data_IF_690156854467
#
_entry.id   IF_690156854467
#
_cell.length_a   1.000
_cell.length_b   1.000
_cell.length_c   1.000
_cell.angle_alpha   90.00
_cell.angle_beta   90.00
_cell.angle_gamma   90.00
#
_symmetry.space_group_name_H-M   'P 1'
#
loop_
_entity.id
_entity.type
_entity.pdbx_description
1 polymer ?
#
# COMPACT_ATOMS: atom_id res chain seq x y z
N UNK A 1 -2.42 30.91 -20.10
CA UNK A 1 -1.15 30.58 -19.43
C UNK A 1 0.19 30.64 -19.55
N UNK A 2 1.05 30.74 -19.31
CA UNK A 2 2.49 30.77 -19.86
C UNK A 2 3.11 29.35 -19.37
N UNK A 3 3.12 28.23 -19.96
CA UNK A 3 4.28 27.44 -19.71
C UNK A 3 5.80 27.45 -19.80
N UNK A 4 5.86 28.15 -19.24
CA UNK A 4 7.06 28.88 -19.24
C UNK A 4 8.28 27.35 -18.38
N UNK A 5 8.95 26.72 -19.48
CA UNK A 5 9.68 25.49 -19.58
C UNK A 5 10.15 25.64 -17.80
N UNK A 6 9.56 24.62 -16.89
CA UNK A 6 10.74 24.30 -16.13
C UNK A 6 11.79 23.44 -16.25
N UNK A 7 12.50 23.85 -16.52
CA UNK A 7 14.02 22.94 -17.09
C UNK A 7 14.73 22.65 -15.63
N UNK A 8 14.35 23.64 -14.65
CA UNK A 8 15.17 23.76 -13.69
C UNK A 8 15.09 22.55 -12.95
N UNK A 9 13.69 22.45 -12.66
CA UNK A 9 13.57 21.57 -11.93
C UNK A 9 13.64 19.90 -11.59
N UNK A 10 14.07 19.35 -13.05
CA UNK A 10 14.41 18.30 -13.44
C UNK A 10 16.03 17.83 -13.83
N UNK A 11 17.09 19.18 -13.95
CA UNK A 11 17.97 19.15 -13.53
C UNK A 11 18.75 18.94 -12.58
N UNK A 12 20.10 18.33 -11.95
CA UNK A 12 20.83 18.36 -10.80
C UNK A 12 21.00 19.68 -10.23
N UNK A 13 21.47 19.91 -9.05
CA UNK A 13 21.96 21.00 -8.62
C UNK A 13 23.28 21.47 -9.26
N UNK A 14 23.88 22.27 -9.10
CA UNK A 14 25.03 22.84 -9.29
C UNK A 14 25.90 23.54 -8.04
N UNK A 15 27.01 23.32 -8.40
CA UNK A 15 28.19 23.42 -6.88
C UNK A 15 27.36 24.59 -5.82
N UNK A 16 27.12 25.63 -6.78
CA UNK A 16 26.99 26.83 -6.26
C UNK A 16 25.52 26.33 -5.38
N UNK A 17 24.78 26.07 -5.91
CA UNK A 17 22.87 25.95 -5.65
C UNK A 17 23.22 24.90 -4.06
N UNK A 18 24.24 23.59 -4.37
CA UNK A 18 24.27 22.79 -3.85
C UNK A 18 24.88 23.16 -2.25
N UNK A 19 25.99 24.28 -2.06
CA UNK A 19 26.22 25.04 -1.25
C UNK A 19 25.50 26.12 -0.17
N UNK A 20 24.67 26.67 -1.28
CA UNK A 20 23.67 27.42 -0.54
C UNK A 20 22.43 26.67 0.12
N UNK A 21 22.21 25.88 -0.81
CA UNK A 21 21.03 24.73 -0.47
C UNK A 21 21.51 24.22 0.97
N UNK A 22 22.74 23.81 1.74
CA UNK A 22 23.07 23.70 3.00
C UNK A 22 23.93 24.49 4.17
N UNK A 23 23.80 25.82 3.54
CA UNK A 23 23.76 26.67 4.30
C UNK A 23 22.77 27.23 4.62
N UNK A 24 21.64 27.55 3.93
CA UNK A 24 20.07 27.55 4.29
C UNK A 24 19.44 26.32 4.96
N UNK A 25 19.91 25.38 5.11
CA UNK A 25 18.45 24.21 4.53
C UNK A 25 17.79 24.74 6.39
N UNK A 26 18.17 24.84 7.20
CA UNK A 26 17.54 25.44 8.70
C UNK A 26 16.71 25.85 8.37
N UNK A 27 16.30 26.99 7.29
CA UNK A 27 15.10 27.53 7.17
C UNK A 27 13.81 26.74 7.17
N UNK A 28 13.88 25.07 6.42
CA UNK A 28 13.03 24.16 6.46
C UNK A 28 12.12 24.10 7.86
N UNK A 29 13.03 23.88 8.60
CA UNK A 29 12.65 23.57 10.25
C UNK A 29 11.97 24.60 11.01
N UNK A 30 12.49 26.18 10.00
CA UNK A 30 11.71 27.61 10.55
C UNK A 30 10.15 27.47 10.36
N UNK A 31 10.24 27.15 8.83
CA UNK A 31 8.90 27.03 8.00
C UNK A 31 7.97 26.21 8.55
N UNK A 32 8.13 24.80 9.02
CA UNK A 32 7.55 24.13 9.58
C UNK A 32 7.35 24.42 11.30
N UNK A 33 8.03 24.87 11.90
CA UNK A 33 7.30 25.46 13.18
C UNK A 33 6.64 26.25 13.25
N UNK A 34 6.69 27.20 12.33
CA UNK A 34 5.68 28.39 11.99
C UNK A 34 4.30 27.79 11.56
N UNK A 35 4.36 26.76 10.76
CA UNK A 35 2.97 26.42 10.39
C UNK A 35 2.41 24.55 10.98
N UNK A 36 3.14 24.79 12.26
CA UNK A 36 2.93 23.92 13.23
C UNK A 36 3.32 21.85 12.67
N UNK A 37 3.85 22.04 11.81
CA UNK A 37 4.34 20.88 10.96
C UNK A 37 4.80 19.87 11.45
N UNK A 38 4.99 18.57 11.80
CA UNK A 38 5.73 17.16 12.16
C UNK A 38 6.76 17.28 10.49
N UNK A 39 7.86 17.51 11.43
CA UNK A 39 9.18 17.33 10.42
C UNK A 39 9.05 15.53 10.25
N UNK A 40 8.93 14.60 10.84
CA UNK A 40 8.46 13.37 10.31
C UNK A 40 7.74 13.31 8.78
N UNK A 41 6.66 14.12 9.06
CA UNK A 41 5.49 13.68 7.95
C UNK A 41 6.18 14.84 6.96
N UNK A 42 6.50 16.02 7.01
CA UNK A 42 6.32 17.20 5.72
C UNK A 42 8.24 17.56 5.72
N UNK A 43 9.08 17.18 6.39
CA UNK A 43 10.34 16.83 5.35
C UNK A 43 10.32 16.47 4.03
N UNK A 44 10.38 15.24 4.03
CA UNK A 44 10.19 14.73 2.55
C UNK A 44 9.36 15.04 1.52
N UNK A 45 7.73 15.54 2.02
CA UNK A 45 7.19 16.51 1.37
C UNK A 45 7.81 18.16 0.89
N UNK A 46 8.68 18.92 1.75
CA UNK A 46 8.86 19.94 1.65
C UNK A 46 10.39 20.01 0.98
N UNK A 47 11.07 18.86 1.18
CA UNK A 47 12.74 18.99 0.66
C UNK A 47 12.65 19.33 -0.53
N UNK A 48 12.05 18.64 -1.38
CA UNK A 48 11.92 19.04 -2.73
C UNK A 48 11.55 20.21 -3.44
N UNK A 49 9.88 21.15 -3.22
CA UNK A 49 10.07 22.74 -3.32
C UNK A 49 11.27 23.37 -2.52
N UNK A 50 11.45 22.67 -1.67
CA UNK A 50 12.71 23.71 -1.07
C UNK A 50 14.14 23.66 -2.13
N UNK A 51 14.51 23.19 -2.55
CA UNK A 51 16.38 22.62 -3.59
C UNK A 51 15.69 23.64 -4.78
N UNK A 52 13.93 23.42 -5.19
CA UNK A 52 13.60 23.68 -6.19
C UNK A 52 12.87 25.72 -5.67
N UNK A 53 12.94 25.90 -4.81
CA UNK A 53 12.98 27.38 -4.34
C UNK A 53 14.95 28.03 -4.69
N UNK A 54 15.45 26.72 -4.29
CA UNK A 54 17.08 27.47 -4.51
C UNK A 54 17.45 27.67 -6.01
N UNK A 55 17.04 26.77 -6.73
CA UNK A 55 17.36 26.49 -8.24
C UNK A 55 16.86 27.54 -9.03
N UNK A 56 15.12 28.11 -8.42
CA UNK A 56 14.43 29.25 -9.05
C UNK A 56 14.76 30.46 -8.14
N UNK A 57 15.81 30.84 -7.60
CA UNK A 57 15.96 31.88 -6.98
C UNK A 57 17.27 32.09 -8.04
N UNK A 58 18.41 30.99 -7.77
CA UNK A 58 19.79 31.26 -8.51
C UNK A 58 19.53 31.19 -10.22
N UNK A 59 18.50 31.19 -10.84
CA UNK A 59 18.04 30.98 -12.48
C UNK A 59 17.46 32.40 -12.49
N UNK A 60 16.47 32.88 -11.52
CA UNK A 60 16.23 34.29 -12.13
C UNK A 60 16.40 35.43 -11.14
N UNK A 61 17.08 36.30 -12.16
CA UNK A 61 18.13 37.15 -11.42
C UNK A 61 17.12 38.55 -10.61
N UNK A 62 16.22 38.86 -10.75
CA UNK A 62 14.88 39.58 -10.72
C UNK A 62 14.34 39.34 -9.52
N UNK A 63 14.43 37.73 -8.84
CA UNK A 63 14.20 37.49 -7.52
C UNK A 63 15.47 37.89 -6.37
N UNK A 64 16.41 38.22 -6.89
CA UNK A 64 17.71 38.82 -5.99
C UNK A 64 17.25 39.75 -5.10
N UNK A 65 16.02 41.05 -5.80
CA UNK A 65 15.79 41.86 -5.22
C UNK A 65 15.18 41.70 -3.95
N UNK A 66 14.35 40.08 -3.72
CA UNK A 66 13.41 39.81 -2.81
C UNK A 66 14.90 38.64 -1.59
N UNK A 67 14.47 38.84 -0.47
CA UNK A 67 15.14 37.79 0.36
C UNK A 67 14.48 36.52 0.27
N UNK A 68 15.58 35.02 -0.02
CA UNK A 68 15.35 34.24 -0.44
C UNK A 68 14.67 33.38 0.63
N UNK A 69 14.42 33.59 1.80
CA UNK A 69 13.40 33.19 2.59
C UNK A 69 12.12 33.71 1.96
N UNK A 70 11.66 34.95 1.41
CA UNK A 70 10.55 35.21 0.87
C UNK A 70 10.10 34.67 -0.20
N UNK A 71 11.12 33.83 -1.30
CA UNK A 71 11.12 32.98 -2.61
C UNK A 71 10.55 31.62 -1.75
N UNK A 72 11.23 31.61 -1.15
CA UNK A 72 11.41 30.01 -0.79
C UNK A 72 10.34 29.73 0.13
N UNK A 73 9.55 30.59 1.00
CA UNK A 73 8.08 30.49 1.93
C UNK A 73 7.45 30.61 1.08
N UNK A 74 6.92 30.91 -0.22
CA UNK A 74 5.87 31.08 -1.37
C UNK A 74 6.20 29.65 -2.12
N UNK A 75 7.09 29.15 -1.94
CA UNK A 75 7.24 28.03 -2.81
C UNK A 75 6.41 26.58 -1.99
N UNK A 76 6.75 26.78 -0.87
CA UNK A 76 6.86 25.89 0.12
C UNK A 76 5.02 26.06 -0.01
N UNK A 77 4.08 27.31 0.46
CA UNK A 77 3.16 27.41 0.40
C UNK A 77 2.19 26.90 -0.47
N UNK A 78 2.86 26.63 -1.95
CA UNK A 78 2.00 25.98 -2.95
C UNK A 78 1.88 24.74 -2.44
N UNK A 79 3.18 24.12 -1.78
CA UNK A 79 3.37 23.15 -2.04
C UNK A 79 2.83 21.91 -1.01
N UNK A 80 2.60 22.71 0.02
CA UNK A 80 0.99 22.46 0.98
C UNK A 80 0.13 22.44 0.83
N UNK A 81 0.13 23.25 0.13
CA UNK A 81 -1.33 24.17 -0.62
C UNK A 81 -2.09 22.87 -1.63
N UNK A 82 -1.03 22.51 -2.19
CA UNK A 82 -0.96 21.16 -3.17
C UNK A 82 -0.99 19.49 -2.55
N UNK A 83 -0.48 19.49 -1.49
CA UNK A 83 -0.20 18.72 -0.86
C UNK A 83 -2.34 18.25 -0.05
N UNK A 84 -2.83 19.19 0.36
CA UNK A 84 -4.16 19.15 0.93
C UNK A 84 -4.58 19.19 -0.43
N UNK A 85 -4.88 19.96 -1.14
CA UNK A 85 -5.57 19.87 -2.58
C UNK A 85 -5.79 18.58 -3.26
N UNK A 86 -4.71 17.62 -3.18
CA UNK A 86 -4.63 16.25 -3.33
C UNK A 86 -4.75 15.17 -2.61
N UNK A 87 -4.78 15.22 -1.54
CA UNK A 87 -5.46 14.55 0.06
C UNK A 87 -7.24 14.81 -0.05
N UNK A 88 -7.36 15.44 -0.35
CA UNK A 88 -8.91 16.38 -0.38
C UNK A 88 -9.93 16.08 -1.50
N UNK A 89 -9.08 15.82 -2.89
CA UNK A 89 -9.58 14.97 -3.79
C UNK A 89 -10.68 14.53 -4.03
N UNK A 90 -11.62 14.26 -4.53
CA UNK A 90 -12.73 13.51 -4.22
C UNK A 90 -12.33 11.82 -4.75
N UNK A 91 -11.49 11.66 -5.84
CA UNK A 91 -11.03 10.27 -5.54
C UNK A 91 -10.45 9.48 -4.21
N UNK A 92 -9.81 10.42 -3.15
CA UNK A 92 -9.74 10.20 -2.49
C UNK A 92 -10.30 10.40 -0.96
N UNK A 93 -11.49 11.35 -0.98
CA UNK A 93 -12.41 11.63 0.31
C UNK A 93 -13.69 12.07 -0.49
N UNK A 94 -14.15 10.53 -1.34
CA UNK A 94 -15.45 10.46 -1.47
C UNK A 94 -16.65 10.97 -0.54
N UNK A 95 -17.78 11.63 -1.28
CA UNK A 95 -19.02 11.90 -0.47
C UNK A 95 -19.25 10.87 0.71
N UNK A 96 -19.40 9.46 -0.75
CA UNK A 96 -19.83 8.60 0.37
C UNK A 96 -18.75 7.72 1.69
N UNK A 97 -18.07 8.20 1.71
CA UNK A 97 -16.99 8.08 2.54
C UNK A 97 -16.08 6.69 2.03
N UNK A 98 -15.06 6.20 2.54
CA UNK A 98 -14.05 5.24 1.65
C UNK A 98 -14.64 3.44 2.66
N UNK A 99 -14.74 3.07 1.39
CA UNK A 99 -15.09 1.60 2.11
C UNK A 99 -13.62 0.53 1.93
N UNK A 100 -13.09 -0.17 3.07
CA UNK A 100 -12.38 -1.38 2.57
C UNK A 100 -13.20 -2.56 2.01
N UNK A 101 -12.18 -3.06 1.12
CA UNK A 101 -13.07 -4.57 0.27
C UNK A 101 -12.77 -5.29 1.74
N UNK A 102 -12.31 -5.47 2.70
CA UNK A 102 -12.23 -6.34 3.91
C UNK A 102 -12.73 -5.94 4.79
N UNK A 103 -13.90 -5.08 4.75
CA UNK A 103 -15.06 -4.25 6.36
C UNK A 103 -16.22 -5.64 5.52
N UNK A 104 -16.59 -5.78 6.88
CA UNK A 104 -17.91 -6.94 7.11
C UNK A 104 -18.75 -5.74 6.93
N UNK A 105 -20.05 -6.37 6.08
CA UNK A 105 -20.97 -5.73 6.26
C UNK A 105 -22.12 -6.16 6.87
N UNK A 106 -22.47 -5.56 7.89
CA UNK A 106 -23.54 -5.66 8.96
C UNK A 106 -24.96 -5.27 8.15
N UNK A 107 -25.21 -6.29 7.83
CA UNK A 107 -27.11 -5.66 7.10
C UNK A 107 -28.22 -6.00 8.40
N UNK A 108 -27.64 -6.23 9.09
CA UNK A 108 -28.50 -7.32 10.14
C UNK A 108 -28.96 -7.70 10.49
N UNK A 109 -28.57 -9.05 9.61
CA UNK A 109 -29.31 -10.58 9.34
C UNK A 109 -27.64 -11.45 9.44
N UNK A 110 -26.42 -10.84 9.07
CA UNK A 110 -25.19 -11.84 8.88
C UNK A 110 -24.08 -10.80 8.92
N UNK A 111 -23.16 -10.86 9.30
CA UNK A 111 -22.00 -10.16 9.13
C UNK A 111 -21.29 -10.76 7.05
N UNK A 112 -21.77 -10.30 6.39
CA UNK A 112 -21.60 -10.67 5.26
C UNK A 112 -20.15 -9.91 4.76
N UNK A 113 -19.05 -10.79 3.90
CA UNK A 113 -18.14 -10.18 3.57
C UNK A 113 -18.83 -9.32 1.85
N UNK A 114 -17.97 -8.11 1.54
CA UNK A 114 -18.23 -7.06 0.94
C UNK A 114 -18.03 -7.58 -0.73
N UNK A 115 -17.16 -8.67 -0.68
CA UNK A 115 -16.79 -9.43 -1.92
C UNK A 115 -17.81 -10.12 -2.81
N UNK A 116 -18.58 -10.61 -2.05
CA UNK A 116 -19.77 -11.02 -2.16
C UNK A 116 -20.79 -10.21 -3.22
N UNK A 117 -20.73 -8.88 -3.20
CA UNK A 117 -21.44 -7.90 -3.80
C UNK A 117 -20.50 -7.28 -5.10
N UNK A 118 -19.23 -8.00 -5.31
CA UNK A 118 -18.31 -7.59 -6.36
C UNK A 118 -18.45 -8.23 -7.36
N UNK A 119 -19.12 -8.11 -8.40
CA UNK A 119 -19.17 -8.56 -9.41
C UNK A 119 -18.35 -7.93 -10.43
N UNK A 120 -17.71 -8.76 -11.19
CA UNK A 120 -16.58 -7.73 -12.28
C UNK A 120 -17.51 -7.38 -13.70
N UNK A 121 -17.71 -6.05 -13.49
CA UNK A 121 -18.39 -6.00 -15.28
C UNK A 121 -17.98 -6.44 -16.53
N UNK A 122 -16.68 -6.82 -16.52
CA UNK A 122 -16.00 -6.99 -17.45
C UNK A 122 -15.69 -8.38 -17.73
N UNK A 123 -16.07 -9.46 -16.88
CA UNK A 123 -15.46 -10.85 -16.91
C UNK A 123 -17.08 -10.87 -17.16
N UNK A 124 -17.44 -12.12 -17.95
CA UNK A 124 -19.04 -12.85 -18.00
C UNK A 124 -19.58 -13.36 -16.58
N UNK A 125 -20.54 -13.31 -16.53
CA UNK A 125 -21.32 -13.28 -14.76
C UNK A 125 -21.33 -14.92 -15.08
N UNK A 126 -21.21 -15.67 -15.88
CA UNK A 126 -21.49 -17.33 -15.94
C UNK A 126 -20.22 -18.07 -15.34
N UNK A 127 -19.07 -17.39 -16.21
CA UNK A 127 -17.46 -17.46 -16.05
C UNK A 127 -17.12 -17.13 -14.44
N UNK A 128 -17.86 -16.25 -13.50
CA UNK A 128 -17.64 -15.88 -12.37
C UNK A 128 -18.23 -16.55 -11.41
N UNK A 129 -19.46 -16.71 -11.37
CA UNK A 129 -20.46 -17.65 -10.67
C UNK A 129 -19.95 -19.21 -10.56
N UNK A 130 -19.73 -19.70 -11.64
CA UNK A 130 -18.85 -20.79 -12.23
C UNK A 130 -17.53 -21.13 -11.33
N UNK A 131 -16.83 -20.17 -11.43
CA UNK A 131 -15.54 -19.98 -10.64
C UNK A 131 -15.46 -20.24 -9.40
N UNK A 132 -16.71 -19.38 -8.60
CA UNK A 132 -16.82 -19.17 -7.19
C UNK A 132 -16.97 -20.42 -6.54
N UNK A 133 -17.88 -21.31 -7.17
CA UNK A 133 -18.32 -22.41 -6.47
C UNK A 133 -17.30 -23.50 -7.07
N UNK A 134 -16.74 -23.39 -8.29
CA UNK A 134 -15.59 -24.36 -7.87
C UNK A 134 -14.54 -24.14 -6.81
N UNK A 135 -14.20 -22.70 -6.69
CA UNK A 135 -13.42 -22.40 -5.75
C UNK A 135 -13.81 -22.54 -4.20
N UNK A 136 -15.84 -22.97 -4.02
CA UNK A 136 -15.89 -23.20 -2.46
C UNK A 136 -15.97 -24.90 -2.83
N UNK A 137 -16.15 -25.54 -3.69
CA UNK A 137 -15.81 -27.02 -3.88
C UNK A 137 -14.73 -27.09 -3.29
N UNK A 138 -13.71 -26.48 -3.74
CA UNK A 138 -11.83 -27.03 -4.04
C UNK A 138 -11.93 -26.85 -2.09
N UNK A 139 -12.06 -25.31 -1.55
CA UNK A 139 -11.89 -25.05 -0.36
C UNK A 139 -12.32 -26.14 0.48
N UNK A 140 -14.20 -26.32 0.13
CA UNK A 140 -14.11 -27.36 1.08
C UNK A 140 -13.82 -29.00 1.21
N UNK A 141 -13.83 -29.24 0.03
CA UNK A 141 -12.44 -30.83 0.09
C UNK A 141 -11.15 -30.68 0.55
N UNK A 142 -11.02 -29.33 0.75
CA UNK A 142 -9.29 -29.32 1.23
C UNK A 142 -9.40 -29.19 2.87
N UNK A 143 -10.52 -28.72 3.12
CA UNK A 143 -10.94 -28.47 4.68
C UNK A 143 -11.69 -29.33 5.71
N UNK A 144 -12.67 -29.93 4.77
CA UNK A 144 -13.40 -30.66 5.71
C UNK A 144 -13.68 -32.85 6.48
N UNK A 145 -12.19 -32.65 6.20
CA UNK A 145 -11.70 -34.15 6.36
C UNK A 145 -11.40 -34.23 7.87
N UNK A 146 -11.40 -33.96 9.17
CA UNK A 146 -11.19 -34.13 10.59
C UNK A 146 -11.49 -32.96 11.46
N UNK A 147 -12.36 -33.31 12.18
CA UNK A 147 -12.40 -31.88 13.53
C UNK A 147 -11.02 -31.22 13.98
N UNK A 148 -10.29 -31.73 14.39
CA UNK A 148 -9.11 -31.80 15.38
C UNK A 148 -7.80 -31.04 14.42
N UNK A 149 -8.11 -31.25 13.12
CA UNK A 149 -6.87 -30.88 12.14
C UNK A 149 -7.26 -29.71 10.82
N UNK A 150 -8.76 -29.85 11.02
CA UNK A 150 -9.22 -28.82 9.91
C UNK A 150 -8.30 -27.47 10.24
N UNK A 151 -8.41 -26.50 11.52
CA UNK A 151 -7.45 -25.47 11.77
C UNK A 151 -6.41 -25.17 11.19
N UNK A 152 -5.49 -26.29 10.80
CA UNK A 152 -3.82 -26.61 10.56
C UNK A 152 -4.24 -26.32 9.08
N UNK A 153 -4.87 -27.27 8.30
CA UNK A 153 -5.21 -26.76 7.04
C UNK A 153 -5.97 -26.08 6.22
N UNK A 154 -6.90 -25.41 7.42
CA UNK A 154 -7.23 -23.97 6.91
C UNK A 154 -6.30 -22.95 6.89
N UNK A 155 -5.56 -22.75 7.66
CA UNK A 155 -4.59 -22.01 8.14
C UNK A 155 -3.71 -22.04 6.81
N UNK A 156 -3.23 -22.95 6.73
CA UNK A 156 -1.82 -23.59 5.53
C UNK A 156 -2.17 -23.20 4.02
N UNK A 157 -3.99 -23.81 3.73
CA UNK A 157 -4.52 -23.11 2.42
C UNK A 157 -4.82 -21.52 2.33
N UNK A 158 -4.89 -21.26 3.48
CA UNK A 158 -5.71 -19.76 3.58
C UNK A 158 -4.05 -19.14 3.35
N UNK A 159 -2.77 -18.86 3.88
CA UNK A 159 -1.58 -18.85 3.57
C UNK A 159 -0.77 -19.01 2.06
N UNK A 160 -1.43 -20.42 1.54
CA UNK A 160 -1.26 -20.43 0.37
C UNK A 160 -1.57 -19.69 -0.56
N UNK A 161 -3.05 -19.50 -0.63
CA UNK A 161 -3.82 -18.81 -1.53
C UNK A 161 -3.20 -16.64 -1.45
N UNK A 162 -2.86 -16.74 -0.52
CA UNK A 162 -1.92 -14.74 -0.18
C UNK A 162 -0.94 -15.32 -0.65
N UNK A 163 -0.35 -16.16 -1.02
CA UNK A 163 0.88 -16.09 -2.15
C UNK A 163 2.42 -16.06 -0.25
N UNK A 164 1.98 -16.93 0.63
CA UNK A 164 3.13 -16.95 1.72
C UNK A 164 3.88 -18.18 1.38
N UNK A 165 5.24 -17.72 1.68
CA UNK A 165 6.15 -18.66 1.70
C UNK A 165 5.77 -19.59 2.60
N UNK A 166 6.01 -20.99 2.11
CA UNK A 166 6.13 -22.34 2.85
C UNK A 166 7.27 -22.03 4.64
N UNK A 167 8.16 -21.32 4.89
CA UNK A 167 9.06 -20.68 5.89
C UNK A 167 7.84 -19.88 6.42
N UNK A 168 7.02 -19.14 6.10
CA UNK A 168 6.56 -18.26 6.44
C UNK A 168 5.05 -19.27 7.69
N UNK A 169 4.54 -20.02 6.47
CA UNK A 169 3.41 -20.82 6.70
C UNK A 169 4.03 -21.67 7.88
N UNK A 170 4.72 -22.63 8.18
CA UNK A 170 5.51 -23.34 9.05
C UNK A 170 5.38 -22.52 9.95
N UNK A 171 6.17 -21.39 10.08
CA UNK A 171 6.43 -20.67 11.21
C UNK A 171 5.13 -19.96 12.03
N UNK A 172 4.24 -19.82 11.16
CA UNK A 172 2.60 -19.90 11.91
C UNK A 172 2.24 -20.96 12.30
N UNK A 173 1.85 -21.98 11.80
CA UNK A 173 1.23 -22.86 12.20
C UNK A 173 2.07 -23.71 13.08
N UNK A 174 3.67 -23.53 13.78
CA UNK A 174 4.45 -23.99 14.68
C UNK A 174 3.55 -23.18 15.89
N UNK A 175 3.75 -21.69 15.46
CA UNK A 175 3.82 -20.61 16.72
C UNK A 175 2.22 -21.45 17.37
N UNK A 176 1.24 -21.86 16.23
CA UNK A 176 -0.58 -21.37 16.59
C UNK A 176 -0.62 -22.99 17.40
N UNK A 177 -0.17 -23.76 16.50
CA UNK A 177 -0.53 -25.25 16.82
C UNK A 177 0.51 -26.41 17.63
N UNK A 178 1.59 -25.84 17.64
CA UNK A 178 3.13 -26.39 17.60
C UNK A 178 2.99 -26.67 18.98
N UNK A 179 3.23 -28.41 19.56
CA UNK A 179 3.39 -28.88 20.69
C UNK A 179 4.80 -29.37 21.32
N UNK A 180 5.16 -29.31 20.29
CA UNK A 180 6.51 -30.24 20.18
C UNK A 180 7.76 -29.31 19.15
N UNK A 181 9.17 -29.20 19.77
CA UNK A 181 9.75 -28.54 18.40
C UNK A 181 10.13 -29.59 17.71
N UNK A 182 9.51 -30.35 17.05
CA UNK A 182 9.98 -31.52 15.70
C UNK A 182 9.82 -30.82 14.63
N UNK A 183 10.50 -29.67 14.10
CA UNK A 183 10.23 -29.42 12.49
C UNK A 183 10.51 -29.93 11.37
N UNK A 184 10.66 -30.91 11.83
CA UNK A 184 10.93 -32.25 10.47
C UNK A 184 9.61 -32.54 10.67
N UNK A 185 8.75 -32.91 11.24
CA UNK A 185 7.24 -33.59 11.22
C UNK A 185 6.70 -32.47 11.15
N UNK A 186 6.72 -31.42 10.72
CA UNK A 186 5.31 -30.10 10.11
C UNK A 186 5.63 -29.81 9.13
N UNK A 187 6.96 -29.68 8.75
CA UNK A 187 7.58 -29.51 7.43
C UNK A 187 6.65 -30.50 6.50
N UNK A 188 7.02 -32.19 6.70
CA UNK A 188 6.74 -33.17 6.09
C UNK A 188 5.10 -33.10 5.92
N UNK A 189 4.31 -32.75 7.10
CA UNK A 189 2.68 -32.46 7.37
C UNK A 189 2.49 -31.35 6.29
N UNK A 190 2.71 -30.34 6.13
CA UNK A 190 2.46 -29.40 5.24
C UNK A 190 3.04 -29.23 3.42
N UNK A 191 4.22 -29.52 3.55
CA UNK A 191 4.21 -30.77 2.16
C UNK A 191 3.52 -31.70 1.37
N UNK A 192 2.96 -32.93 2.47
CA UNK A 192 1.77 -33.46 2.52
C UNK A 192 0.35 -32.85 2.23
N UNK A 193 0.14 -31.93 2.56
CA UNK A 193 -0.91 -31.48 2.46
C UNK A 193 -1.19 -30.47 1.10
N UNK A 194 0.13 -29.59 0.70
CA UNK A 194 -0.08 -29.11 -0.27
C UNK A 194 -0.54 -29.73 -1.74
N UNK A 195 0.77 -31.14 -1.69
CA UNK A 195 0.55 -32.23 -2.42
C UNK A 195 -1.03 -32.58 -2.35
N UNK A 196 -2.10 -32.51 -1.71
CA UNK A 196 -3.38 -33.01 -1.50
C UNK A 196 -4.14 -31.95 -2.16
N UNK A 197 -3.56 -30.61 -1.58
CA UNK A 197 -4.36 -29.46 -2.14
C UNK A 197 -4.08 -29.65 -3.86
N UNK A 198 -2.81 -29.69 -4.05
CA UNK A 198 -3.18 -29.36 -5.65
C UNK A 198 -3.82 -30.67 -6.01
N UNK A 199 -3.66 -32.08 -5.97
CA UNK A 199 -4.62 -32.68 -6.47
C UNK A 199 -6.02 -32.99 -6.44
N UNK A 200 -6.76 -32.31 -5.70
CA UNK A 200 -7.83 -31.46 -5.19
C UNK A 200 -8.48 -30.47 -6.22
N UNK A 201 -6.95 -29.34 -6.64
CA UNK A 201 -7.28 -28.52 -7.59
C UNK A 201 -7.26 -29.25 -8.78
N UNK A 202 -6.70 -30.02 -9.04
CA UNK A 202 -6.66 -30.75 -10.77
C UNK A 202 -8.02 -31.52 -10.65
N UNK A 203 -8.59 -32.43 -9.87
CA UNK A 203 -9.55 -33.02 -9.84
C UNK A 203 -11.02 -31.88 -10.23
N UNK A 204 -11.24 -30.56 -9.32
CA UNK A 204 -12.19 -29.46 -9.61
C UNK A 204 -11.78 -28.57 -11.08
N UNK A 205 -10.98 -28.34 -11.20
CA UNK A 205 -10.53 -27.42 -12.07
C UNK A 205 -10.22 -28.12 -13.40
N UNK A 206 -10.36 -29.22 -13.38
CA UNK A 206 -10.13 -29.88 -14.94
C UNK A 206 -8.76 -29.99 -15.58
N UNK A 207 -7.51 -29.56 -14.85
CA UNK A 207 -6.30 -28.83 -15.28
C UNK A 207 -5.20 -29.88 -14.66
#
# INVERSE_FOLDING_TARGET
MNANNKNYSIRPLTEEERLFSEQHHNLIYRYMRIHELNPEEWYDILIIPYLNAVKKYHEYERLHSLKFEQVFFRTLDNARSNYFRDINREKHCPKGGLFSYDSLLDDGYEEMNFENYLIDPYTNVEKQVVLKELYKEFYNKCTEREAWMNDIKKTELDMLLEGCTLKQILRTTLKMYGGCNDDGLYTWALEEDIKKFRKIFKEIFGI
#
